data_IF_447635924437
#
_entry.id   IF_447635924437
#
_cell.length_a   1.000
_cell.length_b   1.000
_cell.length_c   1.000
_cell.angle_alpha   90.00
_cell.angle_beta   90.00
_cell.angle_gamma   90.00
#
_symmetry.space_group_name_H-M   'P 1'
#
loop_
_entity.id
_entity.type
_entity.pdbx_description
1 polymer ?
#
# COMPACT_ATOMS: atom_id res chain seq x y z
N UNK A 1 12.31 4.91 -4.62
CA UNK A 1 11.57 4.22 -5.46
C UNK A 1 9.96 4.63 -5.22
N UNK A 2 8.93 4.71 -6.23
CA UNK A 2 7.68 5.01 -6.18
C UNK A 2 6.79 3.83 -6.73
N UNK A 3 7.74 2.77 -7.42
CA UNK A 3 6.79 1.88 -7.96
C UNK A 3 7.61 -0.28 -7.61
N UNK A 4 8.78 0.44 -7.21
CA UNK A 4 9.56 -0.94 -6.91
C UNK A 4 9.53 -1.58 -8.09
N UNK A 5 9.55 -3.08 -7.92
CA UNK A 5 10.23 -3.91 -8.73
C UNK A 5 8.63 -4.01 -9.51
N UNK A 6 7.55 -3.58 -9.58
CA UNK A 6 6.10 -4.13 -10.43
C UNK A 6 6.02 -3.25 -11.62
N UNK A 7 7.22 -2.83 -11.94
CA UNK A 7 7.32 -2.76 -13.51
C UNK A 7 8.11 -3.33 -14.48
N UNK A 8 9.21 -4.47 -13.49
CA UNK A 8 9.89 -5.58 -14.75
C UNK A 8 10.02 -6.49 -13.83
N UNK A 9 9.08 -6.97 -13.04
CA UNK A 9 8.61 -8.38 -12.82
C UNK A 9 7.35 -8.90 -13.19
N UNK A 10 7.08 -10.01 -13.00
CA UNK A 10 5.31 -10.11 -12.86
C UNK A 10 5.05 -10.90 -11.74
N UNK A 11 4.16 -10.38 -11.12
CA UNK A 11 3.04 -10.56 -9.94
C UNK A 11 2.03 -11.22 -10.57
N UNK A 12 1.31 -11.50 -9.35
CA UNK A 12 -0.31 -12.46 -9.45
C UNK A 12 -1.06 -11.08 -9.19
N UNK A 13 -0.18 -10.80 -7.94
CA UNK A 13 -1.28 -10.11 -6.72
C UNK A 13 -0.46 -8.42 -5.95
N UNK A 14 -1.26 -7.93 -6.15
CA UNK A 14 -0.69 -6.73 -5.24
C UNK A 14 -2.16 -6.34 -4.34
N UNK A 15 -1.30 -6.36 -3.01
CA UNK A 15 -2.38 -5.67 -2.09
C UNK A 15 -2.51 -4.35 -1.61
N UNK A 16 -2.87 -3.44 -1.31
CA UNK A 16 -3.02 -2.10 -1.47
C UNK A 16 -4.69 -1.99 -0.31
N UNK A 17 -3.81 -0.79 0.18
CA UNK A 17 -5.16 0.07 1.04
C UNK A 17 -5.99 0.98 0.09
N UNK A 18 -7.09 1.46 0.83
CA UNK A 18 -8.04 2.82 0.15
C UNK A 18 -6.73 4.11 -0.58
N UNK A 19 -5.48 4.54 0.22
CA UNK A 19 -4.90 5.54 -0.26
C UNK A 19 -3.61 5.23 -1.03
N UNK A 20 -3.73 3.58 -1.16
CA UNK A 20 -2.58 3.14 -1.96
C UNK A 20 -3.15 2.85 -3.57
N UNK A 21 -4.66 2.48 -3.49
CA UNK A 21 -5.26 2.09 -4.51
C UNK A 21 -5.03 3.02 -5.48
N UNK A 22 -4.88 4.16 -6.09
CA UNK A 22 -4.70 5.20 -7.48
C UNK A 22 -3.60 4.68 -7.43
N UNK A 23 -2.71 4.52 -7.32
CA UNK A 23 -1.43 3.88 -7.11
C UNK A 23 -1.04 2.61 -8.02
N UNK A 24 -1.26 1.27 -7.38
CA UNK A 24 -1.79 0.25 -7.89
C UNK A 24 -2.89 0.21 -9.33
N UNK A 25 -3.95 1.50 -9.54
CA UNK A 25 -4.38 1.55 -10.84
C UNK A 25 -3.06 1.93 -11.78
N UNK A 26 -2.18 2.76 -11.34
CA UNK A 26 -1.07 3.60 -12.31
C UNK A 26 -0.15 2.49 -12.81
N UNK A 27 -0.08 1.53 -11.84
CA UNK A 27 0.93 0.06 -12.29
C UNK A 27 0.64 -0.50 -13.29
N UNK A 28 -0.68 -0.88 -13.40
CA UNK A 28 -1.59 -1.69 -14.06
C UNK A 28 -1.33 -1.01 -15.27
N UNK A 29 -1.48 0.47 -15.71
CA UNK A 29 -1.84 1.67 -17.04
C UNK A 29 -0.28 1.30 -17.36
N UNK A 30 0.78 1.34 -16.86
CA UNK A 30 2.02 1.63 -17.19
C UNK A 30 2.93 0.19 -17.79
N UNK A 31 2.25 -1.02 -17.06
CA UNK A 31 2.35 -2.13 -17.59
C UNK A 31 1.89 -2.89 -18.85
N UNK A 32 0.61 -2.38 -18.83
CA UNK A 32 -0.46 -2.20 -20.14
C UNK A 32 0.51 -1.54 -21.25
N UNK A 33 1.11 -0.53 -21.14
CA UNK A 33 2.17 0.42 -22.10
C UNK A 33 2.97 -0.22 -22.37
N UNK A 34 3.30 -1.12 -21.60
CA UNK A 34 4.64 -2.31 -21.91
C UNK A 34 4.33 -3.70 -22.12
N UNK A 35 2.97 -3.60 -22.19
CA UNK A 35 2.78 -5.09 -23.17
C UNK A 35 2.90 -6.13 -21.64
N UNK A 36 3.14 -5.99 -21.11
CA UNK A 36 3.01 -6.47 -19.22
C UNK A 36 1.75 -6.77 -19.01
N UNK A 37 1.28 -7.75 -18.56
CA UNK A 37 0.25 -8.81 -18.32
C UNK A 37 -0.17 -7.93 -16.55
N UNK A 38 -1.46 -7.69 -16.48
CA UNK A 38 -1.75 -6.48 -15.16
C UNK A 38 -1.79 -7.42 -14.07
N UNK A 39 -1.28 -6.91 -13.23
CA UNK A 39 -1.39 -7.46 -11.44
C UNK A 39 -3.09 -7.42 -11.27
N UNK A 40 -3.23 -8.40 -10.37
CA UNK A 40 -4.42 -8.51 -9.66
C UNK A 40 -4.31 -7.52 -8.57
N UNK A 41 -5.61 -6.85 -8.59
CA UNK A 41 -5.38 -5.32 -7.35
C UNK A 41 -6.34 -5.94 -6.58
N UNK A 42 -5.93 -6.34 -4.99
CA UNK A 42 -7.03 -6.78 -3.49
C UNK A 42 -6.59 -5.22 -2.95
N UNK A 43 -7.51 -5.04 -2.68
CA UNK A 43 -7.96 -3.58 -1.50
C UNK A 43 -8.32 -4.22 -0.39
N UNK A 44 -7.77 -3.49 0.54
CA UNK A 44 -7.91 -4.11 1.91
C UNK A 44 -8.30 -2.95 2.59
N UNK A 45 -9.30 -2.86 3.66
CA UNK A 45 -9.12 -1.80 4.62
C UNK A 45 -7.81 -1.58 6.00
N UNK A 46 -7.89 -0.21 6.44
CA UNK A 46 -7.13 -0.19 6.73
C UNK A 46 -7.78 -0.05 8.53
N UNK A 47 -6.74 -0.81 9.23
CA UNK A 47 -6.64 -0.78 10.54
C UNK A 47 -7.20 0.57 11.25
N UNK A 48 -7.45 0.76 11.80
CA UNK A 48 -7.50 2.00 12.86
C UNK A 48 -6.52 1.67 14.04
N UNK A 49 -5.71 3.25 14.59
CA UNK A 49 -5.52 3.07 15.67
C UNK A 49 -6.53 3.97 16.86
N UNK A 50 -5.99 3.62 18.31
CA UNK A 50 -6.84 4.92 19.07
C UNK A 50 -7.40 6.01 18.92
N UNK A 51 -6.32 6.75 18.23
CA UNK A 51 -6.40 7.79 17.71
C UNK A 51 -7.66 8.47 16.42
N UNK A 52 -8.52 7.08 16.04
CA UNK A 52 -9.35 6.99 15.09
C UNK A 52 -8.61 7.16 13.67
N UNK A 53 -7.14 7.33 13.67
CA UNK A 53 -6.44 7.66 12.45
C UNK A 53 -5.79 6.02 11.79
N UNK A 54 -5.49 5.78 11.21
CA UNK A 54 -4.78 4.40 10.41
C UNK A 54 -3.53 3.96 11.22
N UNK A 55 -3.49 2.96 11.57
CA UNK A 55 -2.20 2.22 11.98
C UNK A 55 -1.28 2.29 10.62
N UNK A 56 0.43 2.49 10.62
CA UNK A 56 0.92 2.71 9.65
C UNK A 56 2.24 2.67 10.28
N UNK A 57 3.40 1.90 9.34
CA UNK A 57 4.88 1.71 9.59
C UNK A 57 5.52 3.46 10.03
N UNK A 58 5.01 4.44 9.42
CA UNK A 58 5.40 5.74 9.34
C UNK A 58 5.54 6.53 11.02
N UNK A 59 4.06 5.91 11.34
CA UNK A 59 3.82 6.21 12.87
C UNK A 59 4.05 5.56 14.10
N UNK A 60 4.19 4.44 13.31
CA UNK A 60 5.00 3.36 14.24
C UNK A 60 6.78 3.92 14.77
N UNK A 61 7.32 4.31 13.83
CA UNK A 61 8.73 4.53 13.28
C UNK A 61 8.79 5.86 13.79
N UNK A 62 7.88 6.70 14.14
CA UNK A 62 7.84 8.01 14.42
C UNK A 62 7.59 8.28 16.13
N UNK A 63 7.19 6.63 16.39
CA UNK A 63 7.18 6.70 17.83
C UNK A 63 5.33 7.36 18.27
N UNK A 64 4.93 7.76 17.31
CA UNK A 64 3.17 8.21 17.56
C UNK A 64 2.35 7.11 18.19
N UNK A 65 2.77 5.60 17.80
CA UNK A 65 1.58 4.85 17.75
C UNK A 65 2.55 3.41 17.97
N UNK A 66 1.80 2.06 19.22
CA UNK A 66 2.86 0.97 19.16
C UNK A 66 2.34 0.07 17.80
N UNK A 67 2.77 -1.20 17.42
CA UNK A 67 1.96 -1.99 16.72
C UNK A 67 0.72 -2.30 17.28
N UNK A 68 0.73 -2.22 17.69
CA UNK A 68 -1.44 -2.46 17.97
C UNK A 68 -2.17 -1.22 17.69
N UNK A 69 -2.03 -0.20 18.01
CA UNK A 69 -2.10 1.32 17.17
C UNK A 69 -2.22 1.79 18.49
N UNK A 70 -1.84 1.53 19.83
CA UNK A 70 -2.12 1.88 20.83
C UNK A 70 -1.15 3.49 20.87
N UNK A 71 -1.52 4.16 21.08
CA UNK A 71 -0.95 6.20 21.67
C UNK A 71 0.23 5.80 22.60
N UNK A 72 1.70 6.14 21.65
CA UNK A 72 2.39 6.57 22.74
C UNK A 72 2.90 8.03 22.55
N UNK A 73 2.13 8.53 23.66
CA UNK A 73 2.49 10.00 24.30
C UNK A 73 3.77 10.42 24.46
#
# INVERSE_FOLDING_TARGET
>A
DKYGLTLDENFDVIVVSEETFDTAREINMIRKRKGLKEIKIEKISLVMAEDGKPISSTRIRKGEINREGRILG
#
